data_IF_891463202817
#
_entry.id   IF_891463202817
#
_cell.length_a   1.000
_cell.length_b   1.000
_cell.length_c   1.000
_cell.angle_alpha   90.00
_cell.angle_beta   90.00
_cell.angle_gamma   90.00
#
_symmetry.space_group_name_H-M   'P 1'
#
loop_
_entity.id
_entity.type
_entity.pdbx_description
1 polymer ?
#
# COMPACT_ATOMS: atom_id res chain seq x y z
N UNK A 1 5.79 -16.23 14.95
CA UNK A 1 5.77 -14.65 15.42
C UNK A 1 5.63 -14.22 14.65
N UNK A 2 4.62 -12.83 14.69
CA UNK A 2 4.23 -11.89 14.12
C UNK A 2 5.79 -10.87 13.80
N UNK A 3 5.81 -10.34 12.84
CA UNK A 3 7.08 -9.64 12.43
C UNK A 3 6.83 -8.94 10.76
N UNK A 4 7.80 -7.96 10.75
CA UNK A 4 7.37 -7.00 9.56
C UNK A 4 8.99 -6.99 9.06
N UNK A 5 8.89 -7.57 7.96
CA UNK A 5 10.19 -6.73 6.97
C UNK A 5 9.76 -5.77 5.79
N UNK A 6 11.17 -4.71 5.81
CA UNK A 6 10.80 -3.99 5.14
C UNK A 6 11.67 -3.47 4.10
N UNK A 7 11.71 -3.97 2.84
CA UNK A 7 12.86 -3.43 1.36
C UNK A 7 12.38 -2.01 0.53
N UNK A 8 13.41 -1.71 0.50
CA UNK A 8 14.02 -1.02 -0.70
C UNK A 8 14.24 -1.03 -1.58
N UNK A 9 13.67 -1.55 -2.85
CA UNK A 9 14.18 -2.05 -4.35
C UNK A 9 14.38 -1.17 -5.21
N UNK A 10 15.40 -1.01 -5.98
CA UNK A 10 16.20 -0.42 -6.97
C UNK A 10 15.59 -1.13 -8.27
N UNK A 11 13.86 -1.17 -8.48
CA UNK A 11 13.78 -1.68 -9.90
C UNK A 11 13.45 -0.35 -10.81
N UNK A 12 13.93 -0.95 -12.19
CA UNK A 12 13.95 0.47 -13.15
C UNK A 12 13.94 -0.24 -14.57
N UNK A 13 13.82 0.22 -15.34
CA UNK A 13 13.92 0.55 -17.08
C UNK A 13 15.58 0.80 -17.39
N UNK A 14 16.34 -0.03 -17.52
CA UNK A 14 17.70 -0.07 -17.90
C UNK A 14 18.48 0.94 -17.33
N UNK A 15 19.53 1.82 -17.65
CA UNK A 15 20.00 2.81 -16.73
C UNK A 15 19.20 4.12 -16.39
N UNK A 16 17.93 3.88 -15.99
CA UNK A 16 17.54 4.89 -15.63
C UNK A 16 17.41 5.56 -14.10
N UNK A 17 17.94 6.88 -14.01
CA UNK A 17 18.46 7.33 -12.97
C UNK A 17 17.13 7.19 -11.94
N UNK A 18 17.99 6.91 -10.36
CA UNK A 18 16.77 6.47 -9.08
C UNK A 18 17.45 7.73 -8.18
N UNK A 19 16.35 8.39 -7.70
CA UNK A 19 16.17 10.00 -7.25
C UNK A 19 15.99 9.04 -5.61
N UNK A 20 16.76 9.54 -5.34
CA UNK A 20 17.11 9.59 -3.78
C UNK A 20 15.26 10.13 -2.80
N UNK A 21 14.87 9.19 -2.00
CA UNK A 21 13.21 10.42 -1.37
C UNK A 21 13.69 12.10 -0.55
N UNK A 22 13.07 12.72 -1.17
CA UNK A 22 12.91 14.06 -0.14
C UNK A 22 13.15 13.79 0.87
N UNK A 23 13.74 14.66 1.55
CA UNK A 23 13.61 15.11 3.25
C UNK A 23 12.28 15.72 3.42
N UNK A 24 11.23 15.11 4.82
CA UNK A 24 10.01 14.84 4.84
C UNK A 24 9.04 14.23 3.43
N UNK A 25 9.25 13.90 2.96
CA UNK A 25 8.61 12.68 2.22
C UNK A 25 7.59 11.89 3.19
N UNK A 26 6.41 12.24 2.88
CA UNK A 26 5.38 11.18 3.46
C UNK A 26 4.29 10.55 1.85
N UNK A 27 3.73 9.19 2.34
CA UNK A 27 3.22 8.64 1.48
C UNK A 27 2.34 7.49 2.45
N UNK A 28 1.57 7.37 1.11
CA UNK A 28 0.28 5.98 1.84
C UNK A 28 0.00 5.14 0.64
N UNK A 29 0.16 3.95 0.99
CA UNK A 29 -0.01 3.32 0.23
C UNK A 29 -1.51 2.30 0.79
N UNK A 30 -2.33 2.01 -0.04
CA UNK A 30 -3.41 1.04 0.38
C UNK A 30 -4.49 1.93 0.74
N UNK A 31 -5.45 1.71 1.32
CA UNK A 31 -6.71 2.85 1.66
C UNK A 31 -7.24 2.03 2.83
N UNK A 32 -7.75 3.00 4.00
CA UNK A 32 -8.08 2.47 5.38
C UNK A 32 -9.67 2.52 5.25
N UNK A 33 -10.70 2.69 4.19
CA UNK A 33 -11.78 2.96 4.03
C UNK A 33 -12.66 2.32 2.95
N UNK A 34 -11.68 1.45 2.06
CA UNK A 34 -11.79 0.37 1.06
C UNK A 34 -12.71 -0.72 1.03
N UNK A 35 -13.59 -0.79 0.48
CA UNK A 35 -14.34 -2.43 0.73
C UNK A 35 -15.13 -2.85 -0.38
N UNK A 36 -14.16 -2.38 -1.24
CA UNK A 36 -14.35 -3.03 -3.13
C UNK A 36 -12.86 -3.39 -3.22
N UNK A 37 -12.43 -4.43 -4.54
CA UNK A 37 -11.77 -4.05 -5.32
C UNK A 37 -11.97 -3.81 -6.77
N UNK A 38 -11.11 -3.00 -7.36
CA UNK A 38 -10.67 -3.12 -8.97
C UNK A 38 -9.24 -3.73 -9.41
N UNK A 39 -9.59 -4.72 -10.02
CA UNK A 39 -8.06 -5.28 -10.08
C UNK A 39 -7.32 -4.13 -11.53
N UNK A 40 -7.68 -3.52 -12.12
CA UNK A 40 -7.07 -2.91 -12.65
C UNK A 40 -6.23 -1.70 -12.51
N UNK A 41 -6.83 -1.44 -11.23
CA UNK A 41 -5.93 0.03 -10.25
C UNK A 41 -5.02 -0.52 -9.64
N UNK A 42 -3.35 -0.03 -10.39
CA UNK A 42 -2.27 -0.65 -9.47
C UNK A 42 -2.02 -0.64 -8.29
N UNK A 43 -2.67 0.57 -7.75
CA UNK A 43 -2.60 0.86 -6.37
C UNK A 43 -3.57 -0.38 -5.29
N UNK A 44 -4.78 -0.80 -6.18
CA UNK A 44 -5.47 -1.77 -5.35
C UNK A 44 -4.74 -3.11 -5.42
N UNK A 45 -4.08 -3.41 -6.96
CA UNK A 45 -3.11 -4.55 -7.23
C UNK A 45 -1.69 -4.68 -6.24
N UNK A 46 -1.42 -3.72 -6.12
CA UNK A 46 -0.01 -3.93 -4.79
C UNK A 46 -0.43 -3.82 -3.38
N UNK A 47 -1.74 -4.24 -3.29
CA UNK A 47 -2.15 -4.89 -1.97
C UNK A 47 -2.15 -6.43 -1.59
N UNK A 48 -1.46 -7.61 -1.37
CA UNK A 48 -2.23 -8.38 -1.35
C UNK A 48 -1.64 -8.88 -0.11
N UNK A 49 -2.17 -10.66 -0.33
CA UNK A 49 -2.38 -11.56 0.93
C UNK A 49 -1.65 -12.82 0.36
N UNK A 50 -0.55 -13.36 0.86
CA UNK A 50 0.08 -14.37 0.51
C UNK A 50 -0.32 -15.46 1.57
N UNK A 51 -0.69 -16.74 1.54
CA UNK A 51 -1.00 -17.76 2.62
C UNK A 51 0.19 -18.58 2.28
N UNK A 52 1.01 -18.59 3.57
CA UNK A 52 2.58 -19.44 2.89
C UNK A 52 2.08 -20.68 3.37
N UNK A 53 3.03 -21.73 2.59
CA UNK A 53 3.25 -22.80 2.84
C UNK A 53 2.18 -23.23 1.77
N UNK A 54 1.70 -23.16 0.95
CA UNK A 54 0.76 -22.98 -0.01
C UNK A 54 1.13 -22.98 -1.31
N UNK A 55 0.72 -23.11 -2.74
CA UNK A 55 0.80 -23.11 -3.79
C UNK A 55 -0.19 -22.00 -4.66
N UNK A 56 -0.90 -21.28 -3.44
CA UNK A 56 -1.88 -20.71 -4.01
C UNK A 56 -1.25 -19.19 -4.27
N UNK A 57 -1.50 -18.58 -5.41
CA UNK A 57 -1.49 -17.13 -5.74
C UNK A 57 -1.45 -15.85 -5.18
N UNK A 58 -0.79 -15.17 -5.10
CA UNK A 58 -1.22 -13.79 -4.09
C UNK A 58 -3.06 -13.59 -4.28
N UNK A 59 -3.53 -13.03 -3.11
CA UNK A 59 -5.31 -12.63 -3.06
C UNK A 59 -5.02 -11.19 -2.82
N UNK A 60 -6.10 -10.60 -3.24
CA UNK A 60 -6.52 -9.18 -3.08
C UNK A 60 -7.43 -9.08 -1.52
N UNK A 61 -7.69 -10.20 -1.22
CA UNK A 61 -8.78 -9.93 -0.01
C UNK A 61 -8.11 -11.59 1.36
N UNK A 62 -8.52 -11.39 2.69
CA UNK A 62 -8.07 -12.34 3.52
C UNK A 62 -8.46 -13.52 2.92
N UNK A 63 -7.34 -14.46 2.87
CA UNK A 63 -7.74 -16.06 2.74
C UNK A 63 -8.57 -16.25 3.35
N UNK A 64 -9.35 -16.82 3.04
CA UNK A 64 -10.47 -18.16 3.78
C UNK A 64 -10.03 -19.02 4.38
N UNK A 65 -9.08 -19.93 4.74
CA UNK A 65 -8.54 -20.75 5.51
C UNK A 65 -7.13 -20.18 6.21
N UNK A 66 -6.71 -21.29 7.01
CA UNK A 66 -5.44 -20.94 7.80
C UNK A 66 -4.33 -21.70 6.97
N UNK A 67 -3.65 -20.94 7.38
CA UNK A 67 -2.01 -20.91 6.55
C UNK A 67 -1.21 -21.30 6.75
N UNK A 68 -0.43 -22.49 6.54
CA UNK A 68 0.18 -23.43 7.31
C UNK A 68 1.85 -22.88 8.06
N UNK A 69 1.80 -21.92 6.99
CA UNK A 69 3.11 -21.06 7.52
C UNK A 69 3.49 -19.77 7.69
N UNK A 70 2.44 -19.33 8.31
CA UNK A 70 1.67 -17.97 8.49
C UNK A 70 0.93 -17.10 7.45
N UNK A 71 -0.01 -15.92 7.73
CA UNK A 71 -0.32 -15.18 6.84
C UNK A 71 0.34 -14.06 6.79
N UNK A 72 1.19 -13.74 5.49
CA UNK A 72 1.58 -12.43 5.74
C UNK A 72 0.38 -11.80 3.98
N UNK A 73 0.67 -10.56 4.63
CA UNK A 73 -0.05 -8.97 4.22
C UNK A 73 1.25 -8.59 3.27
N UNK A 74 0.75 -7.85 2.32
CA UNK A 74 1.92 -7.60 1.58
C UNK A 74 1.57 -6.22 0.97
N UNK A 75 2.98 -4.91 0.90
CA UNK A 75 2.38 -3.87 0.33
C UNK A 75 3.22 -3.20 -0.30
N UNK A 76 3.16 -3.07 -1.58
CA UNK A 76 4.10 -2.07 -2.57
C UNK A 76 3.78 -0.99 -2.64
N UNK A 77 4.67 0.27 -2.34
CA UNK A 77 4.24 1.49 -2.66
C UNK A 77 4.48 2.26 -4.08
N UNK A 78 4.10 2.95 -4.48
CA UNK A 78 4.49 3.78 -6.12
C UNK A 78 5.28 4.52 -5.34
N UNK A 79 6.52 4.67 -6.96
CA UNK A 79 7.57 4.70 -6.86
C UNK A 79 8.22 6.06 -8.19
N UNK A 80 6.87 6.58 -8.81
CA UNK A 80 7.28 7.80 -9.15
C UNK A 80 6.67 9.07 -8.76
N UNK A 81 7.92 10.05 -8.71
CA UNK A 81 7.68 10.75 -7.53
C UNK A 81 7.54 12.28 -8.64
N UNK A 82 6.37 13.30 -8.39
CA UNK A 82 6.13 14.52 -9.15
C UNK A 82 7.53 15.70 -9.01
N UNK A 83 8.49 15.12 -8.48
CA UNK A 83 9.40 15.99 -8.65
C UNK A 83 9.57 17.37 -7.15
N UNK A 84 8.68 17.64 -6.81
CA UNK A 84 8.20 19.27 -6.49
C UNK A 84 7.74 18.83 -5.10
N UNK A 85 6.56 17.83 -4.88
CA UNK A 85 5.62 17.85 -3.27
C UNK A 85 6.36 16.83 -2.77
N UNK A 86 7.16 16.98 -1.16
CA UNK A 86 7.32 15.94 -0.46
C UNK A 86 5.60 15.46 0.31
N UNK A 87 4.90 16.22 0.23
CA UNK A 87 3.51 15.26 0.65
C UNK A 87 2.45 16.14 -0.09
N UNK A 88 1.64 15.01 -0.69
CA UNK A 88 0.19 15.89 -0.69
C UNK A 88 -1.05 14.92 -0.65
N UNK A 89 -2.51 15.03 -0.65
CA UNK A 89 -3.54 14.35 0.36
C UNK A 89 -3.97 13.48 -0.58
N UNK A 90 -3.99 12.64 -0.36
CA UNK A 90 -4.06 10.89 -0.91
C UNK A 90 -2.62 10.54 -1.87
N UNK A 91 -1.66 11.21 -1.39
CA UNK A 91 -0.55 11.04 -1.84
C UNK A 91 0.16 11.10 -3.72
N UNK A 92 -1.13 12.23 -3.89
CA UNK A 92 -1.34 12.91 -5.04
C UNK A 92 -0.21 13.15 -5.84
N UNK A 93 1.24 12.92 -4.88
CA UNK A 93 2.94 13.96 -5.69
C UNK A 93 3.14 12.54 -5.96
N UNK A 94 2.63 11.29 -5.37
CA UNK A 94 3.34 10.31 -6.16
C UNK A 94 3.06 9.03 -6.83
N UNK A 95 2.97 8.47 -7.97
CA UNK A 95 2.61 7.50 -8.81
C UNK A 95 2.74 6.01 -8.75
N UNK A 96 2.54 4.96 -9.21
CA UNK A 96 3.00 3.85 -9.68
C UNK A 96 3.14 3.96 -11.20
N UNK A 97 4.23 3.13 -11.63
CA UNK A 97 4.49 2.77 -13.14
C UNK A 97 3.30 3.29 -14.14
N UNK A 98 3.59 3.90 -15.27
CA UNK A 98 1.80 3.60 -16.17
C UNK A 98 1.91 2.56 -17.21
N UNK A 99 3.29 1.73 -16.83
CA UNK A 99 2.74 0.45 -17.66
C UNK A 99 3.83 -0.50 -17.27
N UNK A 100 3.59 -1.93 -17.39
CA UNK A 100 3.38 -2.79 -16.62
C UNK A 100 2.72 -3.13 -15.33
N UNK A 101 3.31 -3.94 -14.46
CA UNK A 101 2.85 -4.27 -13.03
C UNK A 101 3.08 -3.39 -12.10
N UNK A 102 2.75 -2.63 -10.96
CA UNK A 102 3.13 -1.60 -10.24
C UNK A 102 4.44 -1.85 -9.64
N UNK A 103 5.09 -3.01 -9.67
CA UNK A 103 6.40 -3.95 -9.27
C UNK A 103 7.13 -3.74 -10.34
N UNK A 104 7.07 -3.69 -11.32
CA UNK A 104 7.46 -4.28 -12.67
C UNK A 104 8.74 -3.28 -12.85
N UNK A 105 9.17 -2.19 -12.51
CA UNK A 105 9.78 -1.32 -13.09
C UNK A 105 9.29 -0.73 -14.26
N UNK A 106 7.91 -1.05 -14.77
CA UNK A 106 7.83 0.14 -15.93
C UNK A 106 8.20 1.64 -15.56
N UNK A 107 8.09 2.02 -16.57
CA UNK A 107 8.30 3.40 -16.95
C UNK A 107 7.17 4.65 -16.21
N UNK A 108 7.95 5.52 -15.64
CA UNK A 108 7.08 6.66 -14.88
C UNK A 108 6.21 7.51 -15.54
N UNK A 109 5.08 7.97 -15.09
CA UNK A 109 4.15 8.76 -16.11
C UNK A 109 5.02 10.17 -15.93
N UNK A 110 4.74 10.71 -17.28
CA UNK A 110 5.12 12.74 -17.69
C UNK A 110 4.73 13.12 -16.18
N UNK A 111 3.33 13.21 -15.90
CA UNK A 111 2.99 13.60 -14.22
C UNK A 111 4.26 13.58 -13.27
N UNK A 112 4.72 12.38 -12.76
CA UNK A 112 5.34 11.64 -12.31
C UNK A 112 6.84 11.20 -12.40
N UNK A 113 8.05 11.82 -13.17
CA UNK A 113 8.86 11.64 -14.11
C UNK A 113 9.97 11.03 -13.04
N UNK A 114 9.94 11.31 -11.88
CA UNK A 114 11.09 11.11 -11.13
C UNK A 114 11.24 9.47 -10.32
N UNK A 115 11.74 8.52 -10.90
CA UNK A 115 11.98 7.05 -10.31
C UNK A 115 12.00 7.18 -8.78
N UNK A 116 12.02 6.79 -7.86
CA UNK A 116 12.48 7.27 -6.15
C UNK A 116 12.54 5.55 -5.82
N UNK A 117 13.33 4.55 -4.77
CA UNK A 117 13.44 4.26 -4.57
C UNK A 117 11.51 3.05 -4.19
N UNK A 118 11.62 1.74 -4.52
CA UNK A 118 10.26 0.90 -4.17
C UNK A 118 10.41 0.85 -2.83
N UNK A 119 9.49 1.14 -2.00
CA UNK A 119 8.94 0.38 -0.74
C UNK A 119 8.15 -0.55 -1.26
N UNK A 120 8.62 -1.79 -0.81
CA UNK A 120 7.97 -3.22 -0.26
C UNK A 120 7.69 -3.20 1.30
N UNK A 121 6.38 -3.71 1.90
CA UNK A 121 6.28 -4.13 3.24
C UNK A 121 5.65 -5.22 3.11
N UNK A 122 6.30 -6.14 4.30
CA UNK A 122 5.60 -7.64 4.63
C UNK A 122 5.21 -7.34 5.69
N UNK A 123 4.05 -8.41 6.47
CA UNK A 123 3.59 -7.82 7.72
C UNK A 123 3.21 -9.28 7.86
N UNK A 124 3.90 -10.51 8.46
CA UNK A 124 3.29 -11.40 8.92
C UNK A 124 2.93 -11.73 10.26
N UNK A 125 1.86 -12.37 9.86
CA UNK A 125 0.70 -12.54 11.11
C UNK A 125 0.98 -14.46 11.80
N UNK A 126 1.10 -14.45 12.86
CA UNK A 126 0.82 -15.98 13.45
C UNK A 126 -0.70 -16.41 12.90
N UNK A 127 -0.84 -17.46 12.05
CA UNK A 127 -1.85 -18.21 11.55
C UNK A 127 -2.08 -19.48 11.78
N UNK A 128 -1.72 -20.24 13.30
CA UNK A 128 -1.91 -21.18 13.72
C UNK A 128 -3.09 -21.71 14.03
N UNK A 129 -4.26 -20.65 13.73
CA UNK A 129 -5.08 -21.35 14.23
C UNK A 129 -6.45 -22.12 13.37
N UNK A 130 -7.09 -22.73 13.84
CA UNK A 130 -8.38 -23.41 13.00
C UNK A 130 -9.01 -21.73 12.10
N UNK A 131 -9.74 -21.81 10.99
CA UNK A 131 -9.90 -20.63 10.45
C UNK A 131 -11.33 -20.87 10.96
N UNK A 132 -11.94 -19.49 11.54
CA UNK A 132 -13.16 -19.54 11.55
C UNK A 132 -13.86 -18.36 10.74
N UNK A 133 -15.11 -18.41 9.41
CA UNK A 133 -15.89 -17.22 8.68
C UNK A 133 -15.51 -15.98 9.45
N UNK A 134 -14.92 -14.80 9.44
CA UNK A 134 -15.03 -13.63 9.47
C UNK A 134 -13.78 -13.20 10.70
N UNK A 135 -12.84 -14.18 11.19
CA UNK A 135 -12.22 -14.40 12.69
C UNK A 135 -11.30 -13.15 11.93
N UNK A 136 -10.92 -12.95 10.58
CA UNK A 136 -9.53 -11.52 10.27
C UNK A 136 -10.51 -10.12 10.27
N UNK A 137 -10.03 -9.19 11.17
CA UNK A 137 -10.36 -8.13 11.09
C UNK A 137 -8.94 -7.18 11.26
N UNK A 138 -9.29 -6.20 10.53
CA UNK A 138 -8.15 -5.17 10.70
C UNK A 138 -8.49 -3.94 12.06
N UNK A 139 -7.65 -3.27 12.31
CA UNK A 139 -8.08 -2.50 14.20
C UNK A 139 -9.36 -1.69 13.32
N UNK A 140 -9.12 -1.11 12.17
CA UNK A 140 -10.27 0.00 11.74
C UNK A 140 -11.86 -0.63 11.32
N UNK A 141 -11.92 -2.24 11.35
CA UNK A 141 -13.10 -2.48 11.36
C UNK A 141 -13.16 -3.61 9.85
N UNK A 142 -12.45 -3.37 8.84
CA UNK A 142 -12.53 -4.25 7.75
C UNK A 142 -12.10 -5.99 8.03
N UNK A 143 -13.06 -6.75 7.50
CA UNK A 143 -13.39 -8.12 8.24
C UNK A 143 -13.09 -8.87 6.72
N UNK A 144 -12.72 -8.19 5.34
CA UNK A 144 -12.78 -8.83 4.04
C UNK A 144 -10.92 -8.50 3.61
N UNK A 145 -10.27 -6.93 4.19
CA UNK A 145 -8.95 -7.22 4.18
C UNK A 145 -8.77 -5.89 2.78
N UNK A 146 -9.54 -5.43 2.47
CA UNK A 146 -9.47 -4.12 1.33
C UNK A 146 -8.99 -3.23 1.67
N UNK A 147 -9.09 -2.91 3.23
CA UNK A 147 -8.17 -1.89 3.77
C UNK A 147 -7.21 -1.64 4.29
N UNK A 148 -6.44 -2.35 3.89
CA UNK A 148 -5.08 -2.92 4.27
C UNK A 148 -4.19 -1.64 3.45
N UNK A 149 -3.39 -0.78 4.41
CA UNK A 149 -2.71 0.02 3.84
C UNK A 149 -1.55 0.01 4.74
N UNK A 150 -0.83 1.01 4.25
CA UNK A 150 0.81 1.36 4.80
C UNK A 150 1.55 2.75 4.92
N UNK A 151 2.07 3.55 5.74
CA UNK A 151 2.58 4.74 5.45
C UNK A 151 3.88 4.75 5.94
N UNK A 152 4.06 5.79 4.98
CA UNK A 152 6.18 6.31 5.05
C UNK A 152 6.07 7.74 5.17
N UNK A 153 6.98 7.82 6.24
CA UNK A 153 7.69 9.00 6.09
C UNK A 153 9.28 9.20 6.34
N UNK A 154 9.93 9.59 5.24
CA UNK A 154 11.24 9.92 5.12
C UNK A 154 11.74 9.87 6.37
N UNK A 155 12.99 9.39 7.07
CA UNK A 155 13.48 9.64 8.06
C UNK A 155 15.14 9.65 7.71
N UNK A 156 15.18 9.33 6.26
CA UNK A 156 16.81 8.83 6.48
C UNK A 156 17.30 10.25 6.23
N UNK A 157 19.12 10.14 6.37
CA UNK A 157 20.13 11.20 6.31
C UNK A 157 20.06 11.37 4.45
N UNK A 158 19.93 12.67 4.50
CA UNK A 158 19.98 13.45 3.01
C UNK A 158 21.37 12.92 2.27
N UNK A 159 21.34 12.28 0.95
CA UNK A 159 22.23 11.87 0.11
C UNK A 159 22.66 10.53 0.67
N UNK A 160 21.83 10.02 1.55
CA UNK A 160 22.39 8.32 1.68
C UNK A 160 21.79 7.07 0.75
N UNK A 161 20.57 7.80 0.29
CA UNK A 161 19.92 6.96 -1.11
C UNK A 161 20.80 7.12 -2.47
N UNK A 162 21.51 7.76 -2.59
CA UNK A 162 22.21 8.68 -3.11
C UNK A 162 23.52 7.39 -3.52
N UNK A 163 23.99 7.30 -1.71
CA UNK A 163 25.54 6.41 -2.17
C UNK A 163 24.84 4.71 -2.02
N UNK A 164 23.86 4.48 -1.50
CA UNK A 164 23.33 3.03 -1.80
C UNK A 164 23.07 2.86 -2.80
N UNK A 165 22.41 3.68 -4.14
CA UNK A 165 22.05 3.50 -5.33
C UNK A 165 23.86 3.28 -6.17
N UNK A 166 24.16 4.17 -5.64
CA UNK A 166 25.69 3.98 -6.52
C UNK A 166 26.46 3.03 -5.91
N UNK A 167 26.45 2.45 -4.78
CA UNK A 167 26.75 1.14 -4.28
C UNK A 167 26.39 0.23 -5.02
N UNK A 168 25.34 -0.05 -5.88
CA UNK A 168 25.06 -0.96 -6.91
C UNK A 168 25.09 -2.23 -5.91
N UNK A 169 25.86 -3.40 -6.57
CA UNK A 169 25.21 -4.84 -5.66
C UNK A 169 25.57 -5.14 -5.05
N UNK A 170 26.91 -4.12 -4.44
CA UNK A 170 27.29 -4.28 -3.14
C UNK A 170 25.80 -4.40 -1.75
N UNK A 171 24.83 -3.43 -2.28
CA UNK A 171 23.94 -3.55 -1.46
C UNK A 171 23.17 -4.54 -1.74
N UNK A 172 23.00 -5.46 -2.44
CA UNK A 172 21.91 -6.43 -2.70
C UNK A 172 22.42 -7.53 -1.49
N UNK A 173 21.96 -7.17 -0.54
CA UNK A 173 22.07 -7.89 0.90
C UNK A 173 20.87 -8.65 1.50
N UNK A 174 20.04 -8.69 1.32
CA UNK A 174 18.54 -9.35 1.80
C UNK A 174 18.15 -8.61 2.66
N UNK A 175 17.95 -9.77 3.89
CA UNK A 175 18.12 -9.19 5.29
C UNK A 175 19.49 -8.89 6.09
N UNK A 176 20.54 -8.88 5.83
CA UNK A 176 21.39 -8.34 6.10
C UNK A 176 22.08 -7.15 5.60
N UNK A 177 21.07 -5.66 6.08
CA UNK A 177 21.06 -4.42 5.60
C UNK A 177 22.20 -3.68 6.27
N UNK A 178 23.15 -4.04 7.22
CA UNK A 178 24.30 -3.89 7.55
C UNK A 178 25.74 -4.18 7.05
N UNK A 179 25.42 -5.35 5.75
CA UNK A 179 26.50 -5.61 5.04
C UNK A 179 26.53 -4.88 3.89
N UNK A 180 25.33 -3.66 3.34
CA UNK A 180 25.75 -3.09 2.37
C UNK A 180 26.41 -1.14 2.80
N UNK A 181 27.80 -1.30 2.36
CA UNK A 181 28.56 -0.46 2.79
C UNK A 181 28.12 1.03 3.27
N UNK A 182 27.11 1.87 2.46
CA UNK A 182 26.75 3.19 3.05
C UNK A 182 26.04 2.56 4.49
N UNK A 183 25.47 1.22 4.27
CA UNK A 183 24.57 1.24 6.03
C UNK A 183 25.23 0.94 6.84
N UNK A 184 26.67 0.27 6.75
CA UNK A 184 27.31 -0.20 7.93
C UNK A 184 27.31 0.60 8.90
N UNK A 185 27.62 1.71 8.94
CA UNK A 185 28.02 2.81 10.18
C UNK A 185 26.86 3.02 11.23
N UNK A 186 25.14 2.77 10.22
CA UNK A 186 24.21 2.96 11.13
C UNK A 186 23.49 1.83 11.45
N UNK A 187 24.14 0.74 11.57
CA UNK A 187 23.83 -0.74 12.04
C UNK A 187 24.47 -1.50 12.83
N UNK A 188 25.15 -0.87 14.53
CA UNK A 188 26.11 -1.26 15.16
C UNK A 188 25.73 -2.66 15.90
N UNK A 189 24.52 -2.99 15.66
CA UNK A 189 23.95 -3.90 16.73
C UNK A 189 23.89 -3.33 17.78
N UNK A 190 23.88 -2.13 18.37
CA UNK A 190 24.01 -1.62 19.45
C UNK A 190 22.96 -0.40 19.54
N UNK A 191 22.03 -0.96 21.27
CA UNK A 191 20.99 -0.22 21.11
C UNK A 191 19.58 -0.22 20.33
N UNK A 192 19.71 -1.80 20.04
CA UNK A 192 18.35 -2.39 19.64
C UNK A 192 17.45 -2.42 20.53
N UNK A 193 16.06 -1.77 20.30
CA UNK A 193 15.15 -1.81 21.16
C UNK A 193 14.78 -0.70 21.94
N UNK A 194 16.36 0.39 22.60
CA UNK A 194 16.26 1.39 23.23
C UNK A 194 15.30 2.44 22.79
N UNK A 195 14.58 2.32 21.10
CA UNK A 195 14.09 3.76 21.04
C UNK A 195 13.16 3.87 21.15
N UNK A 196 12.73 5.46 21.96
CA UNK A 196 11.12 5.70 22.27
C UNK A 196 10.88 6.49 21.48
N UNK A 197 9.35 6.87 21.49
CA UNK A 197 9.05 8.21 20.86
C UNK A 197 9.89 9.03 22.00
N UNK A 198 10.36 10.10 20.76
CA UNK A 198 10.92 11.77 21.47
C UNK A 198 9.41 12.46 22.59
N UNK A 199 8.26 12.12 22.21
CA UNK A 199 6.95 12.67 22.39
C UNK A 199 5.98 10.87 23.23
N UNK A 200 5.99 10.42 24.09
CA UNK A 200 5.51 9.39 24.68
C UNK A 200 3.65 9.40 24.43
N UNK A 201 3.70 10.91 24.52
CA UNK A 201 2.06 11.08 24.49
C UNK A 201 1.17 10.81 22.87
N UNK A 202 2.31 10.41 21.42
CA UNK A 202 1.90 10.11 20.72
C UNK A 202 1.33 8.49 20.94
N UNK A 203 1.76 7.84 22.04
CA UNK A 203 1.55 6.30 22.28
C UNK A 203 -0.42 6.66 23.16
N UNK A 204 -0.82 6.51 22.20
CA UNK A 204 -2.31 6.21 22.26
C UNK A 204 -2.51 4.71 23.58
N UNK A 205 -2.67 5.14 24.77
CA UNK A 205 -3.37 4.20 26.14
C UNK A 205 -4.82 3.43 25.64
N UNK A 206 -4.43 2.55 24.99
CA UNK A 206 -5.31 1.47 24.81
C UNK A 206 -4.96 0.20 24.67
N UNK A 207 -6.11 -0.79 25.09
CA UNK A 207 -6.35 -2.23 25.20
C UNK A 207 -5.83 -3.08 23.51
N UNK A 208 -4.77 -3.27 23.27
CA UNK A 208 -4.55 -3.71 21.58
C UNK A 208 -4.56 -5.16 21.96
N UNK A 209 -4.52 -5.79 22.91
CA UNK A 209 -4.52 -7.37 22.87
C UNK A 209 -2.93 -7.73 22.98
N UNK A 210 -1.88 -7.15 23.21
CA UNK A 210 -0.79 -8.01 23.58
C UNK A 210 -0.87 -8.66 24.86
N UNK A 211 -2.38 -8.66 25.75
CA UNK A 211 -1.51 -9.54 27.21
C UNK A 211 -2.63 -10.45 26.92
N UNK A 212 -3.51 -10.20 26.28
CA UNK A 212 -5.21 -11.31 26.41
C UNK A 212 -5.61 -10.85 24.97
N UNK A 213 -6.94 -11.38 25.09
CA UNK A 213 -8.15 -11.29 23.69
C UNK A 213 -8.72 -9.77 24.14
N UNK A 214 -9.02 -9.02 23.50
CA UNK A 214 -9.44 -7.63 23.35
C UNK A 214 -11.27 -7.68 23.22
N UNK A 215 -12.21 -6.87 23.81
CA UNK A 215 -13.37 -7.04 23.95
C UNK A 215 -14.16 -6.39 22.43
N UNK A 216 -13.17 -5.67 21.84
CA UNK A 216 -13.50 -4.65 20.77
C UNK A 216 -12.31 -3.99 20.05
N UNK A 217 -12.29 -3.76 18.84
CA UNK A 217 -11.27 -3.38 17.73
C UNK A 217 -10.10 -1.92 18.89
N UNK A 218 -9.25 -1.91 18.67
CA UNK A 218 -8.69 -0.45 19.44
C UNK A 218 -9.27 0.45 18.74
N UNK A 219 -9.68 2.14 19.32
CA UNK A 219 -10.41 3.06 18.71
C UNK A 219 -11.82 2.91 18.79
N UNK A 220 -12.34 1.85 19.66
CA UNK A 220 -13.75 1.20 19.56
C UNK A 220 -14.05 0.99 17.95
N UNK A 221 -13.33 0.74 16.97
CA UNK A 221 -14.05 0.57 15.61
C UNK A 221 -14.53 -0.61 15.32
N UNK A 222 -16.27 -0.46 14.93
CA UNK A 222 -17.37 -1.59 14.84
C UNK A 222 -16.82 -1.96 13.79
N UNK A 223 -16.71 -3.14 13.40
CA UNK A 223 -16.68 -4.36 12.46
C UNK A 223 -17.54 -3.90 11.29
N UNK A 224 -17.37 -3.79 9.82
CA UNK A 224 -17.88 -3.38 8.70
C UNK A 224 -18.97 -4.84 8.71
N UNK A 225 -19.16 -6.43 8.72
CA UNK A 225 -19.34 -7.13 7.74
C UNK A 225 -19.45 -7.33 6.12
N UNK A 226 -18.62 -6.85 5.48
CA UNK A 226 -17.85 -6.47 4.26
C UNK A 226 -19.22 -5.31 4.04
N UNK A 227 -19.49 -4.32 4.53
CA UNK A 227 -20.00 -3.24 4.20
C UNK A 227 -19.17 -2.25 4.00
N UNK A 228 -19.72 -0.43 3.98
CA UNK A 228 -18.81 -0.13 3.82
C UNK A 228 -18.28 0.59 4.96
N UNK A 229 -16.96 1.18 5.04
CA UNK A 229 -16.68 1.55 6.31
C UNK A 229 -17.02 2.66 7.13
N UNK A 230 -17.86 2.10 8.14
CA UNK A 230 -18.82 3.11 9.64
C UNK A 230 -17.92 4.86 9.61
N UNK A 231 -16.76 4.91 10.17
CA UNK A 231 -15.97 5.52 10.49
C UNK A 231 -15.58 6.56 9.09
N UNK A 232 -15.76 6.42 8.02
CA UNK A 232 -15.41 7.25 6.65
C UNK A 232 -16.04 8.50 7.15
N UNK A 233 -15.33 10.00 6.78
CA UNK A 233 -15.87 11.30 6.99
C UNK A 233 -16.60 11.31 5.48
N UNK A 234 -18.03 11.37 5.72
CA UNK A 234 -19.70 11.60 5.01
C UNK A 234 -20.00 10.65 4.99
N UNK A 235 -19.79 9.51 5.53
CA UNK A 235 -20.91 8.09 5.15
C UNK A 235 -21.96 8.69 6.41
N UNK A 236 -22.92 9.04 5.98
CA UNK A 236 -24.18 9.13 6.86
C UNK A 236 -25.08 7.88 7.43
N UNK A 237 -24.58 7.09 7.75
CA UNK A 237 -24.71 5.95 8.33
C UNK A 237 -24.31 6.09 10.31
N UNK A 238 -25.05 6.08 11.02
CA UNK A 238 -25.17 5.67 12.33
C UNK A 238 -24.76 4.41 12.41
N UNK A 239 -23.54 3.89 12.79
CA UNK A 239 -23.26 3.12 13.58
C UNK A 239 -24.53 2.00 14.49
N UNK A 240 -25.51 1.40 14.10
CA UNK A 240 -26.36 0.66 14.49
C UNK A 240 -25.47 -0.50 15.45
N UNK A 241 -25.15 -0.57 16.57
CA UNK A 241 -24.62 -1.67 17.58
C UNK A 241 -25.36 -2.73 17.47
N UNK A 242 -25.77 -3.48 16.22
CA UNK A 242 -26.87 -4.94 16.96
C UNK A 242 -25.40 -5.22 17.40
N UNK A 243 -25.73 -5.85 18.51
CA UNK A 243 -24.82 -6.84 19.18
C UNK A 243 -26.12 -8.08 19.18
N UNK A 244 -25.35 -9.24 18.34
CA UNK A 244 -26.06 -10.14 18.65
C UNK A 244 -25.74 -11.18 19.04
N UNK A 245 -26.77 -11.50 20.75
CA UNK A 245 -26.44 -12.08 21.31
C UNK A 245 -27.12 -13.70 20.86
N UNK A 246 -26.81 -14.99 21.06
CA UNK A 246 -26.68 -16.11 20.67
C UNK A 246 -28.18 -16.48 20.92
N UNK A 247 -28.69 -17.64 20.34
CA UNK A 247 -30.10 -17.78 20.57
C UNK A 247 -30.66 -18.74 21.32
N UNK A 248 -31.45 -18.41 22.38
CA UNK A 248 -31.72 -19.75 23.08
C UNK A 248 -33.22 -20.44 22.83
N UNK A 249 -33.13 -21.60 22.83
CA UNK A 249 -34.72 -22.06 22.30
C UNK A 249 -35.55 -22.03 22.98
N UNK A 250 -36.85 -21.38 22.98
CA UNK A 250 -38.19 -21.92 23.63
C UNK A 250 -39.22 -21.57 22.72
N UNK A 251 -40.56 -22.25 22.42
CA UNK A 251 -41.31 -22.70 21.26
C UNK A 251 -42.06 -21.56 21.73
N UNK A 252 -43.42 -21.46 20.77
CA UNK A 252 -44.63 -21.55 20.53
C UNK A 252 -45.30 -21.46 19.17
N UNK A 253 -46.14 -22.25 18.81
CA UNK A 253 -46.96 -22.49 17.71
C UNK A 253 -48.15 -21.58 17.61
N UNK A 254 -48.32 -21.08 16.09
CA UNK A 254 -49.83 -20.74 15.37
C UNK A 254 -49.82 -19.41 14.41
N UNK A 255 -50.25 -19.33 13.31
CA UNK A 255 -50.59 -19.64 12.12
C UNK A 255 -51.39 -17.81 12.20
N UNK A 256 -51.18 -17.07 10.63
CA UNK A 256 -52.27 -16.92 10.12
C UNK A 256 -51.96 -15.86 8.66
N UNK A 257 -52.51 -16.37 7.72
CA UNK A 257 -52.49 -16.07 6.44
C UNK A 257 -52.23 -14.22 6.24
N UNK A 258 -52.03 -13.60 4.85
CA UNK A 258 -52.43 -14.37 3.46
C UNK A 258 -52.23 -13.15 2.27
N UNK A 259 -51.89 -13.32 1.73
CA UNK A 259 -52.07 -12.76 0.40
C UNK A 259 -50.41 -12.28 -0.35
N UNK A 260 -50.16 -13.03 -1.44
CA UNK A 260 -50.34 -13.01 -2.70
C UNK A 260 -50.93 -12.07 -3.97
N UNK A 261 -49.90 -11.51 -4.68
CA UNK A 261 -50.14 -11.10 -5.71
C UNK A 261 -48.82 -11.18 -6.68
N UNK A 262 -49.05 -12.34 -7.78
CA UNK A 262 -47.97 -12.24 -9.11
C UNK A 262 -48.17 -11.11 -9.91
N UNK A 263 -46.79 -10.79 -10.57
CA UNK A 263 -46.97 -9.39 -11.73
C UNK A 263 -45.32 -9.73 -12.20
N UNK A 264 -45.04 -10.91 -13.21
CA UNK A 264 -43.85 -10.25 -14.24
C UNK A 264 -44.94 -9.67 -14.97
N UNK A 265 -44.37 -8.66 -16.07
CA UNK A 265 -43.50 -9.13 -17.12
C UNK A 265 -42.55 -8.92 -17.57
N UNK A 266 -41.74 -9.22 -18.64
CA UNK A 266 -41.34 -8.98 -20.16
C UNK A 266 -39.97 -7.73 -19.88
N UNK A 267 -38.83 -8.20 -20.86
CA UNK A 267 -37.74 -8.26 -21.52
C UNK A 267 -38.15 -7.13 -22.59
N UNK A 268 -36.23 -6.37 -22.53
CA UNK A 268 -36.47 -5.59 -23.77
C UNK A 268 -35.26 -6.19 -24.08
N UNK A 269 -34.71 -6.70 -25.15
CA UNK A 269 -33.16 -7.51 -25.62
C UNK A 269 -32.92 -6.11 -26.72
N UNK A 270 -31.64 -6.06 -25.96
CA UNK A 270 -30.46 -5.10 -27.10
C UNK A 270 -29.44 -5.82 -27.92
N UNK A 271 -29.77 -6.23 -28.96
CA UNK A 271 -28.49 -6.83 -29.88
C UNK A 271 -27.62 -5.95 -29.97
N UNK A 272 -26.06 -6.02 -29.99
CA UNK A 272 -25.10 -5.09 -31.12
C UNK A 272 -24.91 -5.52 -32.17
N UNK A 273 -25.13 -5.55 -33.21
CA UNK A 273 -24.40 -5.80 -34.57
C UNK A 273 -22.75 -5.81 -34.51
N UNK A 274 -22.63 -7.12 -35.31
CA UNK A 274 -21.49 -7.41 -36.06
C UNK A 274 -20.56 -6.42 -37.04
N UNK A 275 -19.50 -6.36 -36.82
CA UNK A 275 -17.87 -6.57 -37.63
C UNK A 275 -17.64 -5.23 -38.23
N UNK A 276 -16.46 -4.88 -38.29
CA UNK A 276 -15.63 -4.65 -39.58
C UNK A 276 -14.17 -4.93 -38.66
N UNK A 277 -13.02 -5.22 -39.43
CA UNK A 277 -12.02 -5.51 -40.20
C UNK A 277 -10.65 -4.55 -39.63
N UNK A 278 -9.92 -6.08 -39.63
CA UNK A 278 -8.48 -5.57 -39.80
C UNK A 278 -7.54 -4.86 -41.11
N UNK A 279 -5.95 -4.10 -40.85
CA UNK A 279 -5.48 -4.20 -41.71
C UNK A 279 -4.27 -4.88 -41.07
N UNK A 280 -3.59 -5.74 -41.66
CA UNK A 280 -2.09 -6.22 -41.71
C UNK A 280 -1.36 -5.25 -43.25
N UNK A 281 -0.05 -5.42 -42.74
CA UNK A 281 1.20 -4.53 -43.04
C UNK A 281 1.38 -4.20 -43.79
N UNK A 282 2.32 -2.96 -43.97
CA UNK A 282 2.96 -2.49 -45.00
C UNK A 282 4.47 -2.66 -44.70
N UNK A 283 5.28 -3.39 -45.11
CA UNK A 283 6.69 -3.31 -45.38
C UNK A 283 6.77 -2.08 -46.46
N UNK A 284 8.32 -1.07 -45.97
CA UNK A 284 9.21 -0.27 -46.76
C UNK A 284 10.72 -0.27 -46.45
N UNK A 285 11.01 -0.73 -47.22
CA UNK A 285 12.31 -0.86 -47.34
C UNK A 285 13.18 0.49 -47.84
N UNK A 286 13.79 1.33 -46.69
CA UNK A 286 14.80 2.27 -46.98
C UNK A 286 15.91 2.05 -45.97
N UNK A 287 17.36 1.90 -46.49
CA UNK A 287 19.07 1.60 -46.61
C UNK A 287 19.03 3.46 -46.30
N UNK A 288 19.76 4.03 -45.37
CA UNK A 288 20.84 5.14 -45.61
C UNK A 288 21.92 5.00 -44.04
N UNK A 289 22.73 5.28 -44.36
CA UNK A 289 24.12 5.49 -43.86
C UNK A 289 24.43 6.13 -42.62
N UNK A 290 24.85 5.68 -41.63
CA UNK A 290 25.04 6.51 -40.14
C UNK A 290 25.46 7.65 -40.50
N UNK A 291 24.59 8.60 -39.36
CA UNK A 291 25.15 9.81 -39.09
C UNK A 291 26.17 10.34 -38.06
N UNK A 292 27.22 11.38 -38.54
CA UNK A 292 27.82 11.73 -37.54
C UNK A 292 27.93 11.54 -35.89
N UNK A 293 28.89 10.86 -35.43
CA UNK A 293 29.28 11.38 -33.78
C UNK A 293 28.99 12.57 -33.17
N UNK A 294 28.06 12.98 -32.70
CA UNK A 294 28.03 13.83 -31.93
C UNK A 294 28.55 13.84 -30.36
N UNK A 295 29.55 14.48 -30.24
CA UNK A 295 30.01 14.36 -28.85
C UNK A 295 29.50 15.72 -28.02
N UNK A 296 28.80 15.60 -27.09
CA UNK A 296 28.04 16.84 -26.28
C UNK A 296 29.15 17.12 -25.12
N UNK A 297 29.24 18.31 -25.29
CA UNK A 297 30.40 19.44 -24.00
C UNK A 297 30.46 18.77 -22.71
N UNK A 298 31.42 18.51 -21.94
CA UNK A 298 31.50 18.08 -20.58
C UNK A 298 30.99 19.27 -20.27
N UNK A 299 29.64 19.55 -19.47
CA UNK A 299 29.04 20.46 -18.38
C UNK A 299 29.19 19.48 -16.82
N UNK A 300 30.02 19.50 -16.40
CA UNK A 300 30.19 19.42 -14.59
C UNK A 300 29.44 20.45 -14.51
N UNK A 301 28.25 20.00 -14.49
CA UNK A 301 27.33 21.09 -13.98
C UNK A 301 26.10 20.09 -12.61
N UNK A 302 26.88 19.34 -11.41
CA UNK A 302 25.65 19.06 -10.92
C UNK A 302 24.12 19.66 -11.04
N UNK A 303 22.93 18.82 -11.25
CA UNK A 303 22.21 19.23 -11.36
C UNK A 303 21.57 19.04 -9.84
N UNK A 304 21.59 20.07 -9.14
CA UNK A 304 21.04 20.68 -7.74
C UNK A 304 19.47 20.03 -7.86
N UNK A 305 19.56 19.39 -6.40
CA UNK A 305 17.81 18.91 -6.73
C UNK A 305 16.61 19.71 -6.17
N UNK A 306 15.64 19.76 -7.05
CA UNK A 306 14.88 20.81 -7.29
C UNK A 306 14.57 21.37 -6.01
N UNK A 307 14.16 22.50 -5.94
CA UNK A 307 14.05 23.34 -4.86
C UNK A 307 12.55 23.01 -3.76
N UNK A 308 12.26 22.04 -2.83
CA UNK A 308 11.07 20.99 -2.46
C UNK A 308 10.14 22.28 -2.09
N UNK A 309 8.80 22.57 -2.65
CA UNK A 309 7.59 23.53 -1.57
C UNK A 309 6.82 22.61 -1.01
N UNK A 310 6.91 23.03 0.77
CA UNK A 310 6.29 21.99 1.53
C UNK A 310 4.61 22.92 1.90
N UNK A 311 3.86 22.01 0.74
CA UNK A 311 2.01 22.34 1.12
C UNK A 311 1.68 21.80 2.34
N UNK A 312 2.10 22.36 4.01
CA UNK A 312 1.63 21.73 4.76
C UNK A 312 0.30 21.79 4.96
N UNK A 313 0.06 20.18 4.42
CA UNK A 313 -1.71 20.25 4.55
C UNK A 313 -2.22 19.13 5.59
N UNK A 314 -3.25 18.99 6.76
CA UNK A 314 -3.27 18.59 8.14
C UNK A 314 -3.73 17.90 7.81
N UNK A 315 -3.05 16.46 7.90
CA UNK A 315 -3.62 15.15 8.02
C UNK A 315 -3.77 15.02 9.76
N UNK A 316 -4.22 14.54 10.28
CA UNK A 316 -4.61 14.54 12.12
C UNK A 316 -3.51 14.85 12.73
N UNK A 317 -3.69 15.97 13.48
CA UNK A 317 -2.71 16.20 14.44
C UNK A 317 -0.65 15.89 14.57
N UNK A 318 -0.41 16.53 14.25
CA UNK A 318 0.92 16.11 14.75
C UNK A 318 1.80 18.21 14.35
N UNK A 319 1.16 18.78 15.54
CA UNK A 319 1.36 20.04 15.37
C UNK A 319 2.60 20.25 16.30
N UNK A 320 4.09 19.78 15.74
CA UNK A 320 5.18 20.10 16.41
C UNK A 320 5.46 21.85 16.86
N UNK A 321 5.30 22.13 17.67
CA UNK A 321 5.69 23.47 18.05
C UNK A 321 7.64 23.40 18.08
N UNK A 322 8.37 23.72 17.35
CA UNK A 322 9.73 24.07 17.63
C UNK A 322 9.71 25.29 18.98
N UNK A 323 10.47 24.53 20.07
CA UNK A 323 11.30 25.61 21.28
C UNK A 323 12.75 25.54 20.54
N UNK A 324 12.96 26.69 19.69
CA UNK A 324 14.78 27.35 19.54
C UNK A 324 14.90 28.03 20.63
N UNK A 325 15.94 27.84 21.12
CA UNK A 325 16.31 28.39 22.47
C UNK A 325 16.15 27.89 23.97
N UNK A 326 16.96 27.17 24.44
CA UNK A 326 18.09 27.40 25.65
C UNK A 326 19.11 26.21 26.13
#
# INVERSE_FOLDING_TARGET
MSRVNTYYFIRRQGEEKIYEFPKGMKMTAGNPFRNTIDENDPAQAAIEYVCLGTDVTPMNAFPERSCPDDLRAQITFPNCWDGKNVWLEGSKHISYPAEGRFDAGGACPSTHPYRIPTLFFEYHFNDKYGYTPGARVWAQGDDIGYGFHGDFTNGWPEGLFTEIVNAGSSCEVLFEVGNCPPLKQYFSGIGGGTCQPDDPTVIVNEEIGDNSAISRLPGNNPIWNGGSAPNKSGSGGAASASASAPASAGGSTISSNGSGSTGQPSAAAIQPPSSSLAPQPVEDSLTSSPAPFYIPPTSTAAVEPPATTSQSGRWGGWGAKRRIDQ
#
